data_IF_022110444292
#
_entry.id   IF_022110444292
#
_cell.length_a   1.000
_cell.length_b   1.000
_cell.length_c   1.000
_cell.angle_alpha   90.00
_cell.angle_beta   90.00
_cell.angle_gamma   90.00
#
_symmetry.space_group_name_H-M   'P 1'
#
loop_
_entity.id
_entity.type
_entity.pdbx_description
1 polymer ?
#
# COMPACT_ATOMS: atom_id res chain seq x y z
N UNK A 1 -36.77 76.35 36.30
CA UNK A 1 -35.38 75.68 35.98
C UNK A 1 -35.94 74.22 35.94
N UNK A 2 -36.04 73.57 35.37
CA UNK A 2 -35.53 72.19 35.79
C UNK A 2 -34.45 71.10 35.86
N UNK A 3 -34.63 71.46 37.43
CA UNK A 3 -33.20 70.16 38.13
C UNK A 3 -33.80 69.10 37.32
N UNK A 4 -33.06 68.60 35.97
CA UNK A 4 -33.48 67.09 36.41
C UNK A 4 -32.58 66.42 37.14
N UNK A 5 -33.35 65.06 37.83
CA UNK A 5 -32.74 64.70 38.63
C UNK A 5 -31.58 63.46 38.88
N UNK A 6 -30.45 63.88 38.90
CA UNK A 6 -29.53 62.99 38.71
C UNK A 6 -29.89 61.52 39.14
N UNK A 7 -30.57 61.37 40.06
CA UNK A 7 -31.16 59.92 39.54
C UNK A 7 -32.04 59.31 38.48
N UNK A 8 -32.44 60.32 38.33
CA UNK A 8 -33.23 59.74 36.96
C UNK A 8 -32.22 59.55 35.34
N UNK A 9 -31.34 60.43 35.16
CA UNK A 9 -30.04 60.70 34.26
C UNK A 9 -29.17 59.07 34.39
N UNK A 10 -28.46 58.62 35.83
CA UNK A 10 -28.14 57.70 36.40
C UNK A 10 -29.03 56.25 35.97
N UNK A 11 -29.83 55.91 36.27
CA UNK A 11 -31.29 55.06 35.95
C UNK A 11 -31.51 55.06 34.74
N UNK A 12 -30.53 55.45 33.45
CA UNK A 12 -31.22 55.39 31.73
C UNK A 12 -29.70 54.98 31.30
N UNK A 13 -28.83 55.71 32.41
CA UNK A 13 -26.82 55.72 31.93
C UNK A 13 -26.45 54.25 32.04
N UNK A 14 -26.96 54.13 33.51
CA UNK A 14 -25.92 52.87 33.65
C UNK A 14 -26.42 51.67 32.98
N UNK A 15 -28.01 50.93 33.13
CA UNK A 15 -28.34 49.97 31.94
C UNK A 15 -27.73 50.06 30.54
N UNK A 16 -27.38 51.39 29.90
CA UNK A 16 -26.88 51.13 28.30
C UNK A 16 -25.42 51.41 28.68
N UNK A 17 -24.62 51.07 29.54
CA UNK A 17 -23.46 50.98 29.54
C UNK A 17 -23.47 49.74 30.14
N UNK A 18 -23.85 48.81 30.76
CA UNK A 18 -23.91 47.50 30.67
C UNK A 18 -24.34 46.83 29.68
N UNK A 19 -25.56 46.80 28.92
CA UNK A 19 -25.35 46.41 27.57
C UNK A 19 -24.81 46.53 26.66
N UNK A 20 -24.52 48.02 26.48
CA UNK A 20 -22.56 48.16 25.77
C UNK A 20 -21.86 47.26 25.92
N UNK A 21 -21.10 47.01 27.09
CA UNK A 21 -20.62 45.77 27.20
C UNK A 21 -20.71 45.01 27.61
N UNK A 22 -21.99 43.85 27.40
CA UNK A 22 -22.58 42.63 27.22
C UNK A 22 -22.20 42.43 25.40
N UNK A 23 -22.22 43.39 25.18
CA UNK A 23 -22.21 43.47 23.10
C UNK A 23 -20.72 43.93 23.10
N UNK A 24 -20.31 43.93 23.14
CA UNK A 24 -18.38 44.61 23.21
C UNK A 24 -17.71 42.81 23.46
N UNK A 25 -18.64 42.11 24.99
CA UNK A 25 -17.97 40.57 25.58
C UNK A 25 -18.35 39.90 24.34
N UNK A 26 -19.79 39.99 23.85
CA UNK A 26 -20.10 39.06 22.90
C UNK A 26 -19.44 39.22 21.60
N UNK A 27 -19.44 40.46 21.32
CA UNK A 27 -18.25 40.61 20.00
C UNK A 27 -17.53 39.67 19.57
N UNK A 28 -16.41 40.57 20.66
CA UNK A 28 -15.05 39.84 21.59
C UNK A 28 -14.78 38.32 21.26
N UNK A 29 -16.14 37.60 21.89
CA UNK A 29 -15.93 36.09 22.28
C UNK A 29 -16.78 34.70 20.74
N UNK A 30 -17.36 35.98 20.07
CA UNK A 30 -17.63 34.97 18.58
C UNK A 30 -16.67 35.68 18.63
N UNK A 31 -15.89 36.48 18.08
CA UNK A 31 -14.60 36.82 17.14
C UNK A 31 -13.71 35.75 17.60
N UNK A 32 -13.26 35.09 18.32
CA UNK A 32 -12.39 34.22 18.91
C UNK A 32 -13.20 32.50 19.01
N UNK A 33 -14.56 32.62 18.42
CA UNK A 33 -14.91 31.31 18.54
C UNK A 33 -14.99 31.39 17.05
N UNK A 34 -15.32 32.56 16.06
CA UNK A 34 -14.92 32.69 14.54
C UNK A 34 -13.69 31.73 14.53
N UNK A 35 -12.63 32.22 15.00
CA UNK A 35 -11.10 32.18 14.51
C UNK A 35 -11.00 30.58 14.91
N UNK A 36 -10.99 29.98 15.95
CA UNK A 36 -11.25 29.03 16.40
C UNK A 36 -11.94 27.72 14.90
N UNK A 37 -12.91 28.13 14.51
CA UNK A 37 -13.77 27.63 14.00
C UNK A 37 -12.72 27.69 12.21
N UNK A 38 -12.15 28.63 12.15
CA UNK A 38 -11.27 28.32 10.97
C UNK A 38 -10.00 27.60 11.04
N UNK A 39 -9.57 28.02 12.20
CA UNK A 39 -8.13 26.83 12.65
C UNK A 39 -8.29 25.24 12.62
N UNK A 40 -10.29 24.87 12.96
CA UNK A 40 -10.48 23.10 13.25
C UNK A 40 -10.54 23.16 11.33
N UNK A 41 -11.13 23.99 10.74
CA UNK A 41 -11.47 24.38 9.21
C UNK A 41 -10.04 23.65 8.04
N UNK A 42 -9.29 24.37 8.82
CA UNK A 42 -7.95 24.14 7.73
C UNK A 42 -7.25 23.02 8.71
N UNK A 43 -7.36 22.50 9.78
CA UNK A 43 -6.87 21.47 10.53
C UNK A 43 -7.60 20.07 9.80
N UNK A 44 -8.82 20.11 9.59
CA UNK A 44 -9.66 19.02 8.67
C UNK A 44 -8.90 19.45 6.96
N UNK A 45 -9.07 20.46 6.67
CA UNK A 45 -8.55 20.25 5.49
C UNK A 45 -7.26 19.41 4.98
N UNK A 46 -6.04 19.61 6.40
CA UNK A 46 -4.92 19.35 6.30
C UNK A 46 -5.17 17.78 6.21
N UNK A 47 -6.45 17.15 7.19
CA UNK A 47 -5.99 15.79 7.32
C UNK A 47 -6.70 15.21 6.57
N UNK A 48 -7.82 15.79 5.85
CA UNK A 48 -8.48 15.34 4.69
C UNK A 48 -7.34 15.53 3.39
N UNK A 49 -6.66 16.12 3.13
CA UNK A 49 -5.37 16.06 2.44
C UNK A 49 -4.71 14.43 2.53
N UNK A 50 -4.24 14.71 3.59
CA UNK A 50 -3.72 13.45 3.90
C UNK A 50 -4.26 11.92 4.08
N UNK A 51 -5.63 12.01 4.59
CA UNK A 51 -6.17 10.71 3.95
C UNK A 51 -6.38 10.60 2.85
N UNK A 52 -6.54 11.12 1.58
CA UNK A 52 -6.65 11.58 0.24
C UNK A 52 -5.19 10.80 -0.02
N UNK A 53 -4.07 11.09 0.34
CA UNK A 53 -3.05 10.71 -0.56
C UNK A 53 -2.72 9.61 0.44
N UNK A 54 -2.83 8.86 1.66
CA UNK A 54 -2.92 7.41 1.80
C UNK A 54 -3.53 6.93 1.43
N UNK A 55 -4.85 6.90 1.00
CA UNK A 55 -5.65 6.19 0.57
C UNK A 55 -5.60 5.84 -1.35
N UNK A 56 -4.79 7.03 -1.93
CA UNK A 56 -4.08 6.52 -3.37
C UNK A 56 -2.74 5.79 -3.35
N UNK A 57 -1.62 5.96 -2.32
CA UNK A 57 -0.84 5.03 -1.77
C UNK A 57 -1.48 3.41 -2.10
N UNK A 58 -2.52 3.23 -0.74
CA UNK A 58 -2.76 1.85 -0.38
C UNK A 58 -3.92 1.46 -1.93
N UNK A 59 -4.15 2.04 -2.36
CA UNK A 59 -4.72 1.93 -3.70
C UNK A 59 -3.73 1.76 -5.50
N UNK A 60 -2.42 1.97 -4.92
CA UNK A 60 -1.27 2.44 -5.80
C UNK A 60 -0.51 0.65 -5.67
N UNK A 61 -0.78 0.52 -4.59
CA UNK A 61 0.20 -0.70 -3.88
C UNK A 61 -0.42 -2.17 -3.73
N UNK A 62 -2.36 -2.23 -4.25
CA UNK A 62 -2.85 -2.84 -3.93
C UNK A 62 -2.91 -3.55 -5.76
N UNK A 63 -2.73 -2.99 -6.65
CA UNK A 63 -2.52 -2.83 -8.19
C UNK A 63 -1.41 -3.84 -8.31
N UNK A 64 -0.21 -3.30 -7.76
CA UNK A 64 1.11 -3.78 -7.94
C UNK A 64 0.61 -5.28 -7.14
N UNK A 65 0.52 -5.50 -6.17
CA UNK A 65 -0.15 -6.88 -5.21
C UNK A 65 -0.47 -7.71 -6.89
N UNK A 66 -1.74 -6.94 -7.54
CA UNK A 66 -2.04 -7.46 -8.17
C UNK A 66 -1.41 -8.38 -9.92
N UNK A 67 -0.54 -7.02 -9.88
CA UNK A 67 0.76 -7.43 -11.23
C UNK A 67 1.89 -8.54 -10.65
N UNK A 68 2.44 -8.55 -9.37
CA UNK A 68 2.82 -9.28 -8.74
C UNK A 68 2.32 -10.57 -9.02
N UNK A 69 1.03 -11.21 -8.79
CA UNK A 69 0.81 -12.35 -8.94
C UNK A 69 0.34 -12.99 -10.07
N UNK A 70 0.17 -12.08 -11.20
CA UNK A 70 0.14 -12.02 -12.46
C UNK A 70 1.09 -12.74 -13.07
N UNK A 71 2.46 -11.81 -13.00
CA UNK A 71 3.86 -12.15 -12.91
C UNK A 71 4.60 -13.72 -12.39
N UNK A 72 4.10 -13.76 -11.37
CA UNK A 72 4.46 -15.25 -10.38
C UNK A 72 3.59 -16.42 -11.57
N UNK A 73 2.56 -16.28 -11.21
CA UNK A 73 2.18 -17.06 -12.37
C UNK A 73 2.70 -17.37 -13.76
N UNK A 74 2.92 -16.43 -14.07
CA UNK A 74 3.39 -16.64 -15.58
C UNK A 74 4.61 -16.40 -15.96
N UNK A 75 6.06 -16.35 -14.11
CA UNK A 75 7.59 -17.04 -14.49
C UNK A 75 7.40 -18.45 -14.13
N UNK A 76 6.12 -18.66 -13.33
CA UNK A 76 5.94 -20.29 -12.95
C UNK A 76 6.02 -21.34 -13.74
N UNK A 77 4.51 -21.03 -14.59
CA UNK A 77 4.24 -21.72 -16.03
C UNK A 77 5.47 -21.84 -17.15
N UNK A 78 6.54 -20.28 -17.06
CA UNK A 78 7.62 -20.91 -17.88
C UNK A 78 8.75 -21.68 -17.57
N UNK A 79 8.63 -21.76 -16.19
CA UNK A 79 9.86 -23.04 -15.72
C UNK A 79 9.12 -24.25 -15.87
N UNK A 80 7.98 -24.58 -15.04
CA UNK A 80 7.13 -25.55 -16.10
C UNK A 80 6.74 -26.22 -17.40
N UNK A 81 6.94 -25.09 -18.29
CA UNK A 81 6.88 -25.95 -19.64
C UNK A 81 8.69 -25.75 -19.94
N UNK A 82 9.17 -25.30 -19.83
CA UNK A 82 10.77 -25.74 -19.95
C UNK A 82 10.93 -27.32 -19.35
N UNK A 83 11.10 -27.77 -18.25
CA UNK A 83 11.24 -28.80 -17.63
C UNK A 83 10.31 -29.79 -18.59
N UNK A 84 8.76 -29.36 -18.87
CA UNK A 84 7.94 -30.66 -19.43
C UNK A 84 8.98 -30.76 -20.68
N UNK A 85 9.30 -29.41 -21.50
CA UNK A 85 10.10 -29.94 -22.89
C UNK A 85 11.43 -30.69 -22.65
N UNK A 86 12.05 -30.56 -21.66
CA UNK A 86 13.08 -31.21 -21.49
C UNK A 86 12.86 -32.42 -21.37
N UNK A 87 11.87 -32.98 -20.32
CA UNK A 87 11.25 -34.22 -20.17
C UNK A 87 10.87 -34.79 -21.32
N UNK A 88 10.15 -34.59 -21.97
CA UNK A 88 9.74 -35.12 -23.27
C UNK A 88 10.45 -35.20 -24.38
N UNK A 89 11.34 -34.38 -24.44
CA UNK A 89 12.67 -34.58 -25.37
C UNK A 89 13.57 -35.28 -24.71
N UNK A 90 13.75 -36.29 -23.77
CA UNK A 90 14.33 -37.18 -23.14
C UNK A 90 13.36 -38.09 -23.11
N UNK A 91 12.34 -37.83 -23.07
CA UNK A 91 11.47 -39.43 -23.26
C UNK A 91 11.34 -39.95 -24.50
N UNK A 92 11.07 -39.07 -25.03
CA UNK A 92 11.78 -39.75 -27.17
C UNK A 92 12.53 -39.70 -27.92
N UNK A 93 13.98 -39.11 -26.98
CA UNK A 93 15.29 -39.65 -27.33
C UNK A 93 15.33 -38.79 -28.31
N UNK A 94 14.57 -37.32 -28.43
CA UNK A 94 15.26 -36.25 -29.42
C UNK A 94 15.80 -35.33 -28.99
N UNK A 95 17.10 -35.19 -28.98
CA UNK A 95 17.98 -33.47 -29.42
C UNK A 95 16.46 -32.54 -28.88
N UNK A 96 16.96 -31.58 -27.58
CA UNK A 96 16.46 -30.70 -27.14
C UNK A 96 17.10 -29.77 -28.17
N UNK A 97 15.81 -28.92 -28.58
CA UNK A 97 15.68 -27.19 -29.58
C UNK A 97 16.63 -26.44 -28.13
N UNK A 98 18.06 -26.10 -28.23
CA UNK A 98 18.56 -24.82 -27.71
C UNK A 98 18.17 -23.70 -27.79
N UNK A 99 17.16 -23.21 -29.37
CA UNK A 99 16.57 -22.09 -29.32
C UNK A 99 15.32 -21.76 -28.99
N UNK A 100 14.66 -22.85 -28.75
CA UNK A 100 13.35 -22.89 -28.03
C UNK A 100 13.75 -22.56 -26.40
N UNK A 101 14.39 -23.63 -25.91
CA UNK A 101 15.13 -23.66 -24.50
C UNK A 101 15.78 -21.88 -24.39
N UNK A 102 16.45 -21.39 -25.25
CA UNK A 102 16.64 -19.89 -25.22
C UNK A 102 15.48 -18.65 -24.83
N UNK A 103 14.11 -18.80 -25.73
CA UNK A 103 13.04 -18.16 -25.89
C UNK A 103 11.96 -18.18 -24.70
N UNK A 104 12.32 -19.27 -23.31
CA UNK A 104 11.80 -19.66 -22.50
C UNK A 104 12.30 -18.42 -21.73
N UNK A 105 14.05 -18.87 -21.80
CA UNK A 105 14.70 -18.09 -20.75
C UNK A 105 14.94 -17.09 -20.76
N UNK A 106 14.59 -16.11 -22.25
CA UNK A 106 14.73 -14.95 -22.30
C UNK A 106 13.29 -13.72 -21.11
N UNK A 107 11.97 -14.78 -21.93
CA UNK A 107 10.96 -14.37 -21.68
C UNK A 107 10.86 -14.71 -19.64
N UNK A 108 11.23 -15.72 -19.10
CA UNK A 108 11.95 -15.44 -17.80
C UNK A 108 12.72 -14.69 -17.38
N UNK A 109 13.53 -14.14 -17.50
CA UNK A 109 14.08 -13.11 -17.23
C UNK A 109 13.48 -11.48 -16.95
N UNK A 110 12.79 -11.96 -18.35
CA UNK A 110 12.43 -10.43 -18.60
C UNK A 110 11.00 -10.08 -17.15
N UNK A 111 10.60 -11.54 -16.59
CA UNK A 111 9.40 -11.43 -15.65
C UNK A 111 10.25 -11.18 -14.52
N UNK A 112 11.37 -12.27 -14.36
CA UNK A 112 12.23 -12.05 -12.70
C UNK A 112 12.44 -10.17 -12.77
N UNK A 113 12.91 -9.63 -13.43
CA UNK A 113 13.71 -8.50 -13.71
C UNK A 113 12.47 -7.04 -13.29
N UNK A 114 10.92 -7.45 -13.38
CA UNK A 114 10.01 -6.92 -13.43
C UNK A 114 9.66 -7.17 -11.78
N UNK A 115 9.71 -8.43 -11.26
CA UNK A 115 9.37 -8.72 -9.89
C UNK A 115 10.05 -8.17 -9.21
N UNK A 116 12.16 -8.37 -9.50
CA UNK A 116 12.76 -7.29 -8.86
C UNK A 116 12.26 -5.72 -8.86
N UNK A 117 12.10 -4.83 -9.92
CA UNK A 117 11.39 -3.78 -9.94
C UNK A 117 10.01 -3.51 -9.45
N UNK A 118 9.22 -3.99 -9.47
CA UNK A 118 7.76 -4.05 -8.40
C UNK A 118 8.14 -4.25 -6.82
N UNK A 119 8.95 -5.25 -6.37
CA UNK A 119 9.69 -5.13 -4.56
C UNK A 119 10.19 -3.88 -4.52
N UNK A 120 10.69 -3.08 -5.06
CA UNK A 120 11.14 -1.58 -4.58
C UNK A 120 9.76 -0.71 -4.54
N UNK A 121 8.89 -1.12 -5.34
CA UNK A 121 7.58 -0.11 -5.28
C UNK A 121 6.70 -0.73 -4.47
N UNK A 122 6.55 -2.01 -3.77
CA UNK A 122 5.80 -2.15 -2.42
C UNK A 122 6.68 -2.04 -1.34
N UNK A 123 7.75 -1.93 -1.11
CA UNK A 123 8.12 -2.24 0.11
C UNK A 123 8.07 -1.22 0.85
N UNK A 124 7.54 0.47 0.44
CA UNK A 124 7.09 0.89 1.45
C UNK A 124 5.93 0.78 1.84
N UNK A 125 4.44 0.03 1.24
CA UNK A 125 3.19 0.15 1.40
C UNK A 125 3.05 -1.47 2.46
N UNK A 126 4.22 -2.36 2.10
CA UNK A 126 3.92 -3.62 2.87
C UNK A 126 4.76 -4.27 4.16
N UNK A 127 4.65 -5.20 4.47
CA UNK A 127 5.03 -5.67 5.92
C UNK A 127 6.51 -5.88 5.38
N UNK A 128 7.01 -6.14 6.34
CA UNK A 128 8.71 -6.42 6.36
C UNK A 128 9.03 -8.03 6.29
N UNK A 129 8.07 -8.36 6.99
CA UNK A 129 7.67 -10.24 6.77
C UNK A 129 6.58 -10.59 4.99
N UNK A 130 6.19 -9.63 4.58
CA UNK A 130 5.56 -10.25 3.28
C UNK A 130 6.96 -9.79 2.52
N UNK A 131 7.88 -8.87 2.22
CA UNK A 131 8.95 -8.35 1.81
C UNK A 131 10.09 -9.55 2.07
N UNK A 132 10.33 -10.63 3.46
CA UNK A 132 11.22 -11.60 3.18
C UNK A 132 10.66 -12.61 2.44
N UNK A 133 9.50 -12.84 2.25
CA UNK A 133 8.50 -14.06 1.64
C UNK A 133 8.81 -13.66 0.11
N UNK A 134 8.52 -12.57 -0.33
CA UNK A 134 8.89 -12.11 -1.84
C UNK A 134 10.09 -12.23 -1.97
N UNK A 135 11.16 -12.28 -1.30
CA UNK A 135 12.37 -12.22 -1.82
C UNK A 135 13.09 -13.45 -1.51
N UNK A 136 12.58 -14.40 -0.73
CA UNK A 136 12.53 -16.06 -0.62
C UNK A 136 12.20 -16.36 -1.65
N UNK A 137 10.81 -16.38 -2.46
CA UNK A 137 10.34 -16.80 -3.40
C UNK A 137 10.84 -16.55 -4.65
N UNK A 138 10.99 -15.30 -4.93
CA UNK A 138 12.06 -14.86 -6.05
C UNK A 138 12.77 -15.77 -5.97
N UNK A 139 14.26 -15.89 -4.85
CA UNK A 139 15.56 -16.47 -4.90
C UNK A 139 15.11 -17.72 -5.75
N UNK A 140 13.81 -18.68 -4.63
CA UNK A 140 13.84 -19.92 -5.11
C UNK A 140 13.03 -19.96 -6.44
N UNK A 141 12.60 -19.37 -7.18
CA UNK A 141 11.98 -19.21 -8.96
C UNK A 141 13.54 -18.84 -9.66
N UNK A 142 14.52 -18.21 -9.14
CA UNK A 142 15.78 -18.19 -9.81
C UNK A 142 16.50 -19.21 -10.04
N UNK A 143 16.55 -20.17 -8.52
CA UNK A 143 17.03 -21.18 -8.30
C UNK A 143 16.89 -22.01 -9.69
N UNK A 144 15.76 -22.23 -9.36
CA UNK A 144 14.76 -23.22 -10.16
C UNK A 144 15.26 -23.38 -11.55
N UNK A 145 15.49 -21.78 -11.74
CA UNK A 145 16.19 -21.94 -12.99
C UNK A 145 17.46 -22.16 -13.78
N UNK A 146 18.23 -21.77 -12.44
CA UNK A 146 19.88 -22.35 -13.30
C UNK A 146 19.90 -23.90 -12.77
N UNK A 147 18.98 -24.84 -12.30
CA UNK A 147 18.76 -26.25 -11.71
C UNK A 147 19.76 -25.83 -10.71
N UNK A 148 19.55 -25.42 -9.65
CA UNK A 148 20.60 -25.09 -8.43
C UNK A 148 19.89 -25.76 -7.00
N UNK A 149 18.41 -26.18 -7.28
CA UNK A 149 17.50 -26.93 -6.59
C UNK A 149 17.86 -28.12 -6.17
N UNK A 150 18.93 -29.13 -6.94
CA UNK A 150 18.98 -30.44 -6.49
C UNK A 150 20.62 -30.52 -6.45
N UNK A 151 21.23 -30.79 -5.80
CA UNK A 151 22.48 -30.94 -5.38
C UNK A 151 23.59 -32.39 -6.21
N UNK A 152 22.45 -33.40 -6.87
CA UNK A 152 23.18 -34.59 -7.74
C UNK A 152 22.39 -34.57 -8.77
N UNK A 153 23.70 -34.78 -10.05
CA UNK A 153 23.13 -34.86 -10.97
C UNK A 153 22.36 -36.21 -11.96
N UNK A 154 20.99 -35.62 -11.79
CA UNK A 154 19.86 -36.77 -12.21
C UNK A 154 18.60 -36.43 -11.88
N UNK A 155 18.28 -35.57 -10.94
CA UNK A 155 17.22 -35.17 -10.11
C UNK A 155 17.05 -34.01 -11.13
N UNK A 156 15.14 -34.25 -11.59
CA UNK A 156 14.50 -33.52 -12.22
C UNK A 156 13.92 -32.72 -11.31
N UNK A 157 13.88 -31.10 -11.09
CA UNK A 157 12.65 -30.29 -11.11
C UNK A 157 11.38 -31.02 -10.94
N UNK A 158 11.26 -31.08 -9.79
CA UNK A 158 9.86 -31.80 -9.57
C UNK A 158 8.77 -29.91 -9.97
N UNK A 159 7.94 -30.35 -11.18
CA UNK A 159 7.23 -29.47 -11.36
C UNK A 159 5.66 -29.09 -10.71
N UNK A 160 5.35 -30.36 -9.27
CA UNK A 160 4.43 -29.87 -8.68
C UNK A 160 5.04 -29.46 -7.54
N UNK A 161 6.19 -29.85 -7.06
CA UNK A 161 6.89 -29.10 -5.96
C UNK A 161 7.04 -27.51 -6.23
N UNK A 162 7.13 -27.39 -7.59
CA UNK A 162 7.27 -25.72 -7.96
C UNK A 162 5.96 -24.87 -8.07
N UNK A 163 4.67 -25.66 -8.24
CA UNK A 163 3.32 -25.17 -7.57
C UNK A 163 2.92 -25.20 -6.71
N UNK A 164 3.41 -25.92 -5.72
CA UNK A 164 3.24 -26.07 -4.39
C UNK A 164 3.69 -24.24 -3.51
N UNK A 165 5.02 -24.39 -4.19
CA UNK A 165 5.95 -23.00 -3.64
C UNK A 165 5.10 -21.31 -4.50
N UNK A 166 4.06 -21.59 -5.58
CA UNK A 166 3.86 -20.62 -5.81
C UNK A 166 2.57 -20.60 -5.06
N UNK A 167 1.52 -21.76 -5.34
CA UNK A 167 0.36 -21.74 -4.03
C UNK A 167 0.45 -21.46 -2.59
N UNK A 168 1.52 -21.48 -2.28
CA UNK A 168 1.74 -21.15 -0.93
C UNK A 168 2.17 -19.64 -0.74
N UNK A 169 2.94 -18.86 -2.08
CA UNK A 169 3.60 -17.49 -2.51
C UNK A 169 2.31 -16.60 -2.49
N UNK A 170 1.57 -17.45 -3.37
CA UNK A 170 -0.01 -16.48 -3.46
C UNK A 170 -1.21 -16.31 -2.45
N UNK A 171 -0.66 -17.12 -1.37
CA UNK A 171 -1.70 -17.48 0.13
C UNK A 171 -0.65 -16.08 0.62
N UNK A 172 0.52 -15.67 0.77
CA UNK A 172 0.99 -14.64 0.87
C UNK A 172 0.33 -13.24 0.57
N UNK A 173 0.58 -13.41 -0.36
CA UNK A 173 0.06 -12.33 -1.30
C UNK A 173 -1.34 -11.76 -0.84
N UNK A 174 -2.14 -13.07 -1.00
CA UNK A 174 -3.51 -12.51 -0.52
C UNK A 174 -3.90 -12.19 1.33
N UNK A 175 -3.49 -12.63 2.34
CA UNK A 175 -2.89 -12.35 3.27
C UNK A 175 -2.21 -10.70 3.79
N UNK A 176 -1.58 -10.63 3.28
CA UNK A 176 -0.81 -8.99 2.67
C UNK A 176 -2.04 -8.12 2.38
N UNK A 177 -2.56 -8.45 0.69
CA UNK A 177 -3.85 -7.33 0.59
C UNK A 177 -5.10 -7.20 1.78
N UNK A 178 -5.36 -8.44 2.60
CA UNK A 178 -6.37 -8.26 3.25
C UNK A 178 -6.10 -7.69 4.52
N UNK A 179 -4.46 -7.36 5.06
CA UNK A 179 -4.00 -6.60 6.28
C UNK A 179 -4.32 -5.54 5.49
N UNK A 180 -3.87 -4.83 4.26
CA UNK A 180 -3.58 -3.33 3.72
C UNK A 180 -5.07 -2.94 3.73
N UNK A 181 -6.04 -3.88 3.49
CA UNK A 181 -7.45 -3.15 3.05
C UNK A 181 -8.13 -3.15 4.69
N UNK A 182 -7.68 -4.37 5.62
CA UNK A 182 -8.12 -3.43 6.97
C UNK A 182 -7.44 -2.38 7.74
N UNK A 183 -5.93 -2.20 7.19
CA UNK A 183 -5.45 -0.76 7.66
C UNK A 183 -5.80 0.43 7.09
N UNK A 184 -6.51 -0.16 5.96
CA UNK A 184 -7.20 1.17 5.59
C UNK A 184 -8.54 1.63 6.01
N UNK A 185 -9.31 0.15 6.33
CA UNK A 185 -10.64 0.85 6.97
C UNK A 185 -10.58 1.12 8.29
N UNK A 186 -9.88 0.26 8.93
CA UNK A 186 -9.26 0.57 10.77
C UNK A 186 -8.39 2.34 10.76
N UNK A 187 -8.15 2.82 9.73
CA UNK A 187 -8.00 4.38 10.01
C UNK A 187 -6.12 4.17 10.59
N UNK A 188 -5.90 2.74 11.13
CA UNK A 188 -4.07 3.26 11.23
C UNK A 188 -3.34 3.79 10.82
N UNK A 189 -3.44 3.46 9.27
CA UNK A 189 -2.18 4.60 8.64
C UNK A 189 -2.12 6.05 8.80
N UNK A 190 -2.99 6.44 9.38
CA UNK A 190 -2.87 7.90 9.18
C UNK A 190 -2.33 8.34 10.52
N UNK A 191 -2.06 7.94 12.20
CA UNK A 191 -1.36 8.05 12.58
C UNK A 191 0.23 8.56 12.88
N UNK A 192 0.82 7.56 11.56
CA UNK A 192 2.40 7.33 11.15
C UNK A 192 3.08 8.44 10.39
N UNK A 193 1.99 9.25 9.56
CA UNK A 193 2.56 10.70 8.80
C UNK A 193 2.35 11.64 10.35
N UNK A 194 2.93 11.44 11.14
CA UNK A 194 3.02 12.41 12.10
C UNK A 194 4.81 12.86 11.75
N UNK A 195 4.89 13.48 10.57
CA UNK A 195 6.40 14.72 10.38
C UNK A 195 5.69 15.83 9.35
#
# INVERSE_FOLDING_TARGET
MNTVDYWDVAAVIIPLIVIAAQLIFNYRHDKERDQKLHEWEDELARLQGRLERGCEYYRSALILLDDVTAKISFATEMIISRIDYEKLCSSYGQPVDEKKLSEYGEKYKLSLDHLLAIRGKIAATTSNEFLADFTQYTTYIASCMRNECEKEPGDHIDTHIVKIEETKFLIKIREEKISMQKDLFEGKSFDAIKD
#
